data_IF_220687599800
#
_entry.id   IF_220687599800
#
_cell.length_a   1.000
_cell.length_b   1.000
_cell.length_c   1.000
_cell.angle_alpha   90.00
_cell.angle_beta   90.00
_cell.angle_gamma   90.00
#
_symmetry.space_group_name_H-M   'P 1'
#
loop_
_entity.id
_entity.type
_entity.pdbx_description
1 polymer ?
#
# COMPACT_ATOMS: atom_id res chain seq x y z
N UNK A 1 -5.37 -5.66 -18.73
CA UNK A 1 -5.93 -6.27 -17.64
C UNK A 1 -5.07 -5.26 -16.50
N UNK A 2 -6.08 -4.65 -15.78
CA UNK A 2 -5.36 -3.91 -14.39
C UNK A 2 -4.92 -4.54 -13.45
N UNK A 3 -3.63 -5.24 -13.01
CA UNK A 3 -3.37 -5.37 -12.02
C UNK A 3 -3.89 -4.88 -10.65
N UNK A 4 -4.52 -5.07 -9.40
CA UNK A 4 -5.19 -4.38 -8.30
C UNK A 4 -4.00 -5.04 -7.19
N UNK A 5 -3.78 -3.63 -6.27
CA UNK A 5 -3.26 -3.67 -4.67
C UNK A 5 -4.13 -3.00 -4.25
N UNK A 6 -4.37 -3.80 -2.55
CA UNK A 6 -5.22 -3.19 -2.03
C UNK A 6 -4.02 -3.24 -0.72
N UNK A 7 -4.16 -1.86 -0.19
CA UNK A 7 -3.24 -1.18 1.00
C UNK A 7 -4.12 -0.78 2.00
N UNK A 8 -3.87 -1.30 3.09
CA UNK A 8 -4.85 -0.85 4.26
C UNK A 8 -3.99 0.45 5.16
N UNK A 9 -4.72 1.37 5.81
CA UNK A 9 -4.00 2.56 6.06
C UNK A 9 -2.92 2.22 7.03
N UNK A 10 -2.84 1.04 7.64
CA UNK A 10 -1.62 -0.03 9.00
C UNK A 10 -0.13 -0.07 7.34
N UNK A 11 -0.43 -0.62 6.31
CA UNK A 11 0.00 -1.01 5.30
C UNK A 11 1.08 0.33 4.74
N UNK A 12 0.09 1.56 4.35
CA UNK A 12 0.41 2.93 4.53
C UNK A 12 1.44 3.95 5.42
N UNK A 13 0.92 3.30 6.58
CA UNK A 13 1.80 4.17 7.98
C UNK A 13 3.21 3.32 7.89
N UNK A 14 3.32 2.10 7.93
CA UNK A 14 4.31 1.34 7.93
C UNK A 14 5.38 1.95 7.24
N UNK A 15 5.02 1.46 5.62
CA UNK A 15 5.50 2.11 4.50
C UNK A 15 6.15 3.38 4.63
N UNK A 16 5.78 4.68 4.75
CA UNK A 16 6.09 5.84 5.31
C UNK A 16 6.83 5.83 6.43
N UNK A 17 6.46 5.14 7.56
CA UNK A 17 7.68 5.09 8.67
C UNK A 17 8.87 4.24 8.44
N UNK A 18 8.79 3.03 7.95
CA UNK A 18 9.96 2.57 6.59
C UNK A 18 10.69 3.67 6.28
N UNK A 19 10.50 4.28 5.38
CA UNK A 19 11.26 4.78 4.59
C UNK A 19 12.07 6.55 5.84
N UNK A 20 11.16 6.98 6.55
CA UNK A 20 11.75 7.93 7.93
C UNK A 20 12.54 7.11 8.54
N UNK A 21 12.67 6.25 9.07
CA UNK A 21 13.14 5.51 9.12
C UNK A 21 15.11 5.50 8.91
N UNK A 22 14.47 4.94 7.49
CA UNK A 22 15.60 4.45 6.92
C UNK A 22 16.64 6.13 6.64
N UNK A 23 15.74 7.04 6.33
CA UNK A 23 16.28 8.42 6.44
C UNK A 23 17.15 9.10 7.34
N UNK A 24 16.82 8.44 8.30
CA UNK A 24 17.02 8.39 9.73
C UNK A 24 18.81 7.22 10.42
N UNK A 25 19.02 6.93 9.44
CA UNK A 25 19.96 5.43 9.55
C UNK A 25 19.69 4.31 9.73
N UNK A 26 18.80 4.00 10.45
CA UNK A 26 17.77 2.68 10.95
C UNK A 26 17.94 2.19 10.08
N UNK A 27 18.07 0.39 10.12
CA UNK A 27 18.31 -0.52 9.68
C UNK A 27 16.69 -0.69 9.37
N UNK A 28 16.31 -0.87 7.51
CA UNK A 28 14.89 -1.28 7.32
C UNK A 28 14.52 -1.29 5.95
N UNK A 29 13.85 -2.35 5.74
CA UNK A 29 13.85 -2.69 4.15
C UNK A 29 12.63 -1.89 3.44
N UNK A 30 12.22 -0.92 4.18
CA UNK A 30 11.39 0.03 3.00
C UNK A 30 10.11 -0.96 2.15
N UNK A 31 9.82 -2.20 2.79
CA UNK A 31 9.09 -2.90 1.75
C UNK A 31 7.58 -3.74 2.81
N UNK A 32 6.57 -4.06 1.94
CA UNK A 32 5.35 -4.39 2.16
C UNK A 32 5.58 -6.40 1.60
N UNK A 33 5.51 -7.10 1.48
CA UNK A 33 5.00 -8.28 0.80
C UNK A 33 3.02 -8.29 0.57
N UNK A 34 2.85 -8.38 -0.24
CA UNK A 34 1.09 -8.78 -0.47
C UNK A 34 1.12 -10.19 -1.15
N UNK A 35 0.52 -10.81 -0.68
CA UNK A 35 0.31 -12.69 -1.09
C UNK A 35 -1.23 -12.89 -0.23
N UNK A 36 -2.31 -12.20 -1.00
CA UNK A 36 -3.82 -11.90 -0.46
C UNK A 36 -4.34 -11.70 -1.39
N UNK A 37 -4.76 -13.20 -2.17
CA UNK A 37 -5.41 -13.62 -3.28
C UNK A 37 -6.57 -14.01 -3.20
N UNK A 38 -6.84 -14.60 -1.63
CA UNK A 38 -7.87 -15.21 -1.47
C UNK A 38 -8.84 -14.62 -0.33
N UNK A 39 -8.75 -13.34 -0.15
CA UNK A 39 -9.34 -12.14 0.60
C UNK A 39 -11.05 -12.07 -0.38
N UNK A 40 -11.55 -12.55 0.60
CA UNK A 40 -13.04 -12.57 0.52
C UNK A 40 -13.66 -10.98 -0.86
N UNK A 41 -13.58 -10.34 -0.11
CA UNK A 41 -13.94 -8.76 -0.70
C UNK A 41 -12.74 -8.12 -2.00
N UNK A 42 -11.83 -8.15 -1.04
CA UNK A 42 -10.88 -7.48 -1.82
C UNK A 42 -9.49 -8.93 -2.54
N UNK A 43 -9.45 -9.37 -3.27
CA UNK A 43 -8.99 -9.89 -4.03
C UNK A 43 -7.77 -9.46 -4.55
N UNK A 44 -6.57 -9.81 -4.43
CA UNK A 44 -5.22 -9.29 -5.34
C UNK A 44 -5.03 -10.18 -6.83
N UNK A 45 -5.20 -9.40 -7.64
CA UNK A 45 -4.91 -10.30 -8.82
C UNK A 45 -3.52 -10.86 -9.19
N UNK A 46 -2.23 -10.47 -8.60
CA UNK A 46 -1.00 -11.03 -8.86
C UNK A 46 -0.95 -11.95 -7.32
N UNK A 47 -0.13 -13.07 -7.87
CA UNK A 47 0.26 -14.12 -6.80
C UNK A 47 1.33 -13.53 -5.29
N UNK A 48 2.05 -12.88 -5.93
CA UNK A 48 2.56 -11.66 -5.11
C UNK A 48 2.90 -10.65 -5.49
N UNK A 49 3.03 -9.28 -4.60
CA UNK A 49 3.67 -7.88 -5.30
C UNK A 49 4.60 -7.74 -3.96
N UNK A 50 5.65 -6.73 -4.38
CA UNK A 50 6.53 -6.30 -3.69
C UNK A 50 6.27 -4.80 -3.30
N UNK A 51 5.85 -4.17 -2.27
CA UNK A 51 5.29 -2.86 -2.34
C UNK A 51 6.52 -2.28 -1.80
N UNK A 52 7.41 -1.45 -1.93
CA UNK A 52 8.89 -0.80 -1.77
C UNK A 52 8.08 0.77 -2.09
N UNK A 53 8.65 1.20 -0.55
CA UNK A 53 8.32 3.19 -0.14
C UNK A 53 10.03 3.29 -0.81
N UNK A 54 10.10 4.37 -1.23
CA UNK A 54 10.82 5.27 -2.07
C UNK A 54 10.85 6.24 -1.97
N UNK A 55 11.75 7.44 -1.79
CA UNK A 55 12.43 9.02 -1.70
C UNK A 55 11.41 9.65 -3.06
N UNK A 56 11.37 9.42 -4.00
CA UNK A 56 11.17 9.84 -4.94
C UNK A 56 10.83 8.77 -6.40
N UNK A 57 9.72 9.10 -7.31
CA UNK A 57 9.29 8.58 -8.18
C UNK A 57 8.31 7.45 -8.08
N UNK A 58 7.51 7.01 -8.88
CA UNK A 58 6.81 6.07 -9.26
C UNK A 58 6.91 5.06 -10.22
N UNK A 59 6.89 3.33 -9.42
CA UNK A 59 7.02 2.49 -10.60
C UNK A 59 6.44 1.51 -10.57
N UNK A 60 6.25 0.36 -11.75
CA UNK A 60 5.72 -0.87 -11.32
C UNK A 60 6.99 -1.56 -12.43
N UNK A 61 7.68 -2.87 -12.00
CA UNK A 61 8.05 -3.89 -12.69
C UNK A 61 7.71 -4.98 -12.17
N UNK A 62 7.76 -6.31 -13.02
CA UNK A 62 7.23 -7.66 -12.64
C UNK A 62 6.20 -7.55 -11.87
N UNK A 63 6.49 -8.16 -10.68
CA UNK A 63 5.85 -7.65 -9.01
C UNK A 63 6.77 -6.62 -8.15
N UNK A 64 6.78 -5.83 -8.32
CA UNK A 64 7.49 -4.91 -7.61
C UNK A 64 7.23 -3.61 -7.83
N UNK A 65 6.56 -3.29 -6.92
CA UNK A 65 5.63 -1.50 -7.20
C UNK A 65 6.44 -0.78 -6.04
N UNK A 66 6.97 0.65 -6.42
CA UNK A 66 7.64 1.45 -6.49
C UNK A 66 6.79 2.34 -5.89
N UNK A 67 6.47 3.29 -4.45
CA UNK A 67 5.47 4.14 -4.28
C UNK A 67 6.52 5.12 -3.34
N UNK A 68 6.13 6.37 -3.86
CA UNK A 68 6.71 7.83 -3.25
C UNK A 68 6.39 8.06 -1.96
N UNK A 69 7.17 8.63 -0.82
CA UNK A 69 7.03 9.43 -0.01
C UNK A 69 5.64 10.12 0.13
N UNK A 70 5.27 11.18 -1.25
CA UNK A 70 4.58 11.84 -1.56
C UNK A 70 3.10 11.25 -1.90
N UNK A 71 2.67 10.10 -2.74
CA UNK A 71 1.88 8.60 -2.85
C UNK A 71 1.29 8.52 -1.67
N UNK A 72 2.29 8.08 -1.08
CA UNK A 72 1.57 7.32 0.04
C UNK A 72 1.13 8.37 1.20
N UNK A 73 1.56 10.03 1.12
CA UNK A 73 0.72 10.94 1.71
C UNK A 73 -0.33 11.13 1.65
N UNK A 74 -0.63 11.13 -0.16
CA UNK A 74 -1.81 11.71 -0.61
C UNK A 74 -2.70 10.50 -0.49
N UNK A 75 -2.36 9.57 -0.46
CA UNK A 75 -3.21 7.96 -0.13
C UNK A 75 -3.79 8.24 1.29
N UNK A 76 -2.94 8.31 2.09
CA UNK A 76 -3.70 8.63 3.79
C UNK A 76 -4.71 9.80 3.55
N UNK A 77 -4.08 10.96 2.91
CA UNK A 77 -5.10 11.90 3.24
C UNK A 77 -6.57 11.61 2.65
N UNK A 78 -5.99 11.07 1.38
CA UNK A 78 -7.76 10.79 0.84
C UNK A 78 -8.37 10.07 1.93
N UNK A 79 -7.74 8.75 2.37
CA UNK A 79 -8.12 7.89 2.90
C UNK A 79 -9.32 8.65 3.97
N UNK A 80 -8.59 9.32 4.85
CA UNK A 80 -9.44 10.29 5.78
C UNK A 80 -10.63 10.96 5.43
N UNK A 81 -9.92 11.82 4.38
CA UNK A 81 -11.28 12.96 3.50
C UNK A 81 -12.81 11.94 3.42
N UNK A 82 -12.43 10.53 3.24
CA UNK A 82 -13.26 9.29 2.53
C UNK A 82 -14.33 9.51 3.54
N UNK A 83 -15.85 9.63 2.91
CA UNK A 83 -17.18 9.19 3.81
C UNK A 83 -17.03 8.08 4.18
N UNK A 84 -17.65 7.25 5.51
CA UNK A 84 -18.11 6.36 5.65
C UNK A 84 -18.99 5.78 4.69
N UNK A 85 -18.99 4.46 4.01
CA UNK A 85 -19.78 3.76 3.33
C UNK A 85 -18.84 4.37 1.93
N UNK A 86 -18.27 4.82 1.68
CA UNK A 86 -17.28 5.58 0.27
C UNK A 86 -16.84 4.02 -0.38
N UNK A 87 -16.59 3.99 -1.51
CA UNK A 87 -15.72 2.86 -2.31
C UNK A 87 -14.54 3.40 -1.58
N UNK A 88 -13.22 2.28 -2.01
CA UNK A 88 -12.05 2.46 -1.89
C UNK A 88 -11.26 4.21 -2.29
N UNK A 89 -10.75 4.17 -1.15
CA UNK A 89 -10.55 6.36 -0.85
C UNK A 89 -9.81 6.44 -2.21
N UNK A 90 -8.95 6.05 -2.38
CA UNK A 90 -7.95 6.37 -3.65
C UNK A 90 -7.44 5.53 -4.53
N UNK A 91 -7.11 5.50 -5.60
CA UNK A 91 -7.21 4.82 -7.08
C UNK A 91 -5.93 5.30 -7.87
N UNK A 92 -4.73 5.29 -7.30
CA UNK A 92 -3.56 5.42 -8.11
C UNK A 92 -2.95 4.14 -9.35
N UNK A 93 -3.02 4.85 -10.52
CA UNK A 93 -2.76 3.73 -11.54
C UNK A 93 -1.29 4.34 -11.97
N UNK A 94 -0.34 2.70 -11.71
CA UNK A 94 1.16 3.43 -12.81
C UNK A 94 1.28 1.96 -13.49
N UNK A 95 2.13 2.64 -15.00
CA UNK A 95 2.21 2.24 -15.63
C UNK A 95 3.85 1.14 -15.49
N UNK A 96 3.87 -0.33 -16.40
CA UNK A 96 4.83 -0.71 -16.17
C UNK A 96 5.96 -0.13 -17.33
N UNK A 97 7.40 -0.16 -16.44
CA UNK A 97 8.32 0.70 -17.26
C UNK A 97 8.69 0.10 -17.99
N UNK A 98 9.24 -1.53 -18.52
CA UNK A 98 9.91 -2.41 -19.15
C UNK A 98 9.05 -3.45 -19.38
N UNK A 99 8.14 -3.37 -20.52
CA UNK A 99 7.67 -4.64 -21.46
C UNK A 99 7.31 -4.67 -22.71
N UNK A 100 7.89 -5.13 -23.54
CA UNK A 100 7.99 -5.30 -24.80
C UNK A 100 6.08 -5.74 -25.51
N UNK A 101 5.35 -6.35 -24.46
CA UNK A 101 4.12 -6.71 -25.01
C UNK A 101 3.29 -6.00 -24.01
N UNK A 102 2.58 -5.06 -24.63
CA UNK A 102 1.64 -4.19 -23.26
C UNK A 102 1.80 -3.52 -22.29
N UNK A 103 1.64 -2.24 -22.06
CA UNK A 103 1.55 -1.36 -20.86
C UNK A 103 0.77 -2.04 -19.43
N UNK A 104 1.47 -3.07 -18.83
CA UNK A 104 0.89 -3.50 -17.52
C UNK A 104 0.32 -2.37 -16.86
N UNK A 105 -0.47 -2.25 -16.19
CA UNK A 105 -1.13 -0.94 -15.16
C UNK A 105 -1.53 -1.91 -14.02
N UNK A 106 -0.87 -1.16 -12.75
CA UNK A 106 -1.52 -1.26 -11.77
C UNK A 106 -2.52 -0.50 -10.88
N UNK A 107 -3.74 -0.88 -10.75
CA UNK A 107 -4.25 0.25 -9.27
C UNK A 107 -3.73 0.00 -7.82
N UNK A 108 -3.75 1.08 -7.29
CA UNK A 108 -3.58 0.81 -5.75
C UNK A 108 -4.60 1.62 -5.05
N UNK A 109 -5.74 0.90 -4.08
CA UNK A 109 -6.19 1.28 -3.10
C UNK A 109 -6.12 1.36 -1.65
N UNK A 110 -6.33 2.21 -1.44
CA UNK A 110 -6.41 2.75 0.17
C UNK A 110 -7.95 2.26 0.91
N UNK A 111 -7.80 1.16 1.99
CA UNK A 111 -8.64 1.07 2.30
C UNK A 111 -8.48 1.15 3.98
N UNK A 112 -9.16 1.73 5.07
CA UNK A 112 -9.42 1.18 6.58
C UNK A 112 -8.75 -0.05 6.82
N UNK A 113 -7.99 -0.10 7.74
CA UNK A 113 -8.08 -1.20 8.32
C UNK A 113 -9.46 -2.27 8.54
N UNK A 114 -10.21 -1.87 9.82
CA UNK A 114 -11.66 -2.81 9.63
C UNK A 114 -12.12 -3.16 8.55
N UNK A 115 -12.21 -2.46 7.05
CA UNK A 115 -12.70 -2.57 5.95
C UNK A 115 -11.55 -4.09 5.44
N UNK A 116 -11.03 -4.08 5.46
CA UNK A 116 -9.36 -4.95 4.95
C UNK A 116 -9.53 -5.92 5.52
N UNK A 117 -9.49 -5.80 6.90
CA UNK A 117 -9.25 -7.19 8.38
C UNK A 117 -10.35 -8.25 8.56
N UNK A 118 -11.50 -6.90 8.26
CA UNK A 118 -13.54 -7.43 8.86
C UNK A 118 -13.08 -7.70 10.43
N UNK A 119 -13.90 -8.68 10.56
CA UNK A 119 -14.26 -9.25 11.83
C UNK A 119 -13.13 -10.78 12.09
N UNK A 120 -12.84 -10.82 10.57
CA UNK A 120 -12.13 -12.66 11.52
C UNK A 120 -10.65 -12.82 10.29
N UNK A 121 -10.31 -11.55 10.36
CA UNK A 121 -8.68 -11.23 10.38
C UNK A 121 -8.24 -10.60 11.12
N UNK A 122 -6.91 -10.68 11.56
CA UNK A 122 -6.16 -10.18 12.28
C UNK A 122 -4.81 -9.10 11.44
N UNK A 123 -4.76 -8.19 11.61
CA UNK A 123 -3.34 -7.50 10.95
C UNK A 123 -1.76 -8.18 11.45
N UNK A 124 -1.09 -8.03 11.06
CA UNK A 124 0.14 -8.60 11.66
C UNK A 124 0.66 -7.05 12.74
N UNK A 125 1.52 -7.73 13.41
CA UNK A 125 1.60 -6.81 14.81
C UNK A 125 2.81 -5.70 13.73
N UNK A 126 2.41 -4.34 14.53
CA UNK A 126 2.94 -2.94 14.07
C UNK A 126 4.27 -2.62 14.70
N UNK A 127 4.79 -1.92 13.86
CA UNK A 127 6.94 -1.81 14.35
C UNK A 127 6.15 -0.66 15.89
N UNK A 128 6.41 -0.60 16.84
CA UNK A 128 6.34 0.79 17.65
C UNK A 128 6.07 1.46 17.98
N UNK A 129 7.23 2.07 16.65
CA UNK A 129 7.24 4.01 16.20
C UNK A 129 5.81 4.15 15.59
N UNK A 130 5.35 3.18 14.91
CA UNK A 130 3.85 3.01 14.08
C UNK A 130 2.28 3.48 14.72
N UNK A 131 2.79 2.68 15.82
CA UNK A 131 1.44 1.87 16.61
C UNK A 131 0.85 3.44 17.42
N UNK A 132 1.61 4.47 18.27
CA UNK A 132 0.77 5.75 17.61
C UNK A 132 0.04 6.73 17.26
N UNK A 133 0.99 6.19 15.82
CA UNK A 133 0.36 6.44 14.12
C UNK A 133 -1.14 6.47 14.03
N UNK A 134 -1.30 5.21 14.50
CA UNK A 134 -2.80 4.07 14.62
C UNK A 134 -4.00 4.29 15.18
N UNK A 135 -3.18 5.01 16.72
CA UNK A 135 -4.18 5.09 17.82
C UNK A 135 -4.53 6.67 17.49
N UNK A 136 -3.71 7.87 17.06
CA UNK A 136 -3.99 9.00 16.83
C UNK A 136 -5.31 8.99 15.74
N UNK A 137 -6.39 8.99 15.92
CA UNK A 137 -8.08 9.66 14.93
C UNK A 137 -8.29 10.53 15.84
#
# INVERSE_FOLDING_TARGET
MFAKVYLSRRNLITLLSKICRKGNGEETACTIIKKDNLHPKYPQTMKKLSVIAVGYGVNFTGSTLYISRQVLKNLLTDLDKRKAGEEAACVVTINEAHTSELPRTIKIYALEDEEYYGVNRFPGAVHPADAGRLLTR
#
